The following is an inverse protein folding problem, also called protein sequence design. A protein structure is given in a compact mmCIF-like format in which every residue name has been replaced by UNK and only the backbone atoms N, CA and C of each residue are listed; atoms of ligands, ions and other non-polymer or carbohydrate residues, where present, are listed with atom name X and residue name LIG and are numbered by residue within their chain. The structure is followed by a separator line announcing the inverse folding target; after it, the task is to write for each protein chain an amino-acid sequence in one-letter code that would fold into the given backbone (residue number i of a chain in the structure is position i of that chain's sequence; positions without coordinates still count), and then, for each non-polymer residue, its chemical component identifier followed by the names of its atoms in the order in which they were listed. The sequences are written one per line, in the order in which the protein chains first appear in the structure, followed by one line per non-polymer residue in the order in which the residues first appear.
data_IF_946455303286
#
_entry.id   IF_946455303286
#
_cell.length_a   1.000
_cell.length_b   1.000
_cell.length_c   1.000
_cell.angle_alpha   90.00
_cell.angle_beta   90.00
_cell.angle_gamma   90.00
#
_symmetry.space_group_name_H-M   'P 1'
#
loop_
_entity.id
_entity.type
_entity.pdbx_description
1 polymer ?
#
# COMPACT_ATOMS: atom_id res chain seq x y z
N UNK A 1 11.48 -22.26 -37.47
CA UNK A 1 12.34 -21.31 -36.97
C UNK A 1 11.79 -20.69 -35.59
N UNK A 2 12.61 -20.89 -34.37
CA UNK A 2 11.92 -20.16 -33.15
C UNK A 2 11.97 -18.82 -33.44
N UNK A 3 11.03 -18.26 -32.52
CA UNK A 3 10.75 -16.66 -33.18
C UNK A 3 11.79 -15.93 -33.03
N UNK A 4 12.20 -15.05 -33.66
CA UNK A 4 13.56 -14.07 -33.29
C UNK A 4 13.22 -13.55 -32.01
N UNK A 5 13.81 -12.85 -31.16
CA UNK A 5 13.73 -12.33 -29.80
C UNK A 5 12.91 -11.42 -29.96
N UNK A 6 13.64 -10.61 -30.99
CA UNK A 6 12.85 -9.04 -31.43
C UNK A 6 11.28 -8.70 -31.82
N UNK A 7 10.96 -10.36 -32.10
CA UNK A 7 9.13 -9.90 -32.44
C UNK A 7 8.78 -10.60 -31.16
N UNK A 8 9.05 -10.67 -30.13
CA UNK A 8 8.43 -11.56 -28.88
C UNK A 8 8.45 -9.52 -27.79
N UNK A 9 9.33 -8.76 -28.12
CA UNK A 9 9.42 -7.45 -27.46
C UNK A 9 8.27 -6.60 -27.56
N UNK A 10 7.19 -7.08 -29.08
CA UNK A 10 6.25 -6.51 -28.55
C UNK A 10 5.41 -6.60 -27.66
N UNK A 11 4.89 -7.83 -26.78
CA UNK A 11 4.16 -7.90 -25.73
C UNK A 11 4.74 -7.00 -24.88
N UNK A 12 5.93 -6.85 -24.27
CA UNK A 12 6.19 -6.16 -22.64
C UNK A 12 5.60 -4.53 -23.38
N UNK A 13 6.62 -4.22 -24.97
CA UNK A 13 6.13 -3.09 -25.20
C UNK A 13 4.41 -2.48 -24.78
N UNK A 14 3.51 -3.49 -25.70
CA UNK A 14 1.78 -3.08 -25.17
C UNK A 14 1.68 -3.06 -24.22
N UNK A 15 1.74 -3.96 -23.64
CA UNK A 15 1.36 -3.71 -22.22
C UNK A 15 1.93 -2.64 -21.03
N UNK A 16 3.38 -2.63 -21.22
CA UNK A 16 4.20 -1.40 -20.84
C UNK A 16 3.01 0.20 -21.21
N UNK A 17 2.94 0.31 -22.35
CA UNK A 17 1.67 1.18 -22.87
C UNK A 17 0.09 1.10 -22.19
N UNK A 18 -0.44 -0.10 -22.28
CA UNK A 18 -1.30 0.37 -21.38
C UNK A 18 -1.19 0.58 -20.00
N UNK A 19 -0.04 -0.17 -19.33
CA UNK A 19 -0.08 0.46 -18.13
C UNK A 19 -0.13 1.39 -17.92
N UNK A 20 1.00 2.11 -18.31
CA UNK A 20 0.80 4.25 -18.20
C UNK A 20 0.02 4.57 -18.69
N UNK A 21 -0.87 4.41 -19.82
CA UNK A 21 -2.20 4.75 -20.18
C UNK A 21 -2.73 5.02 -19.03
N UNK A 22 -3.08 3.86 -18.32
CA UNK A 22 -3.93 3.53 -17.42
C UNK A 22 -3.49 4.24 -15.53
N UNK A 23 -2.66 3.91 -15.79
CA UNK A 23 -1.67 4.60 -14.58
C UNK A 23 -2.17 6.35 -14.84
N UNK A 24 -1.77 6.97 -15.85
CA UNK A 24 -1.87 8.40 -15.96
C UNK A 24 -2.83 8.94 -15.87
N UNK A 25 -4.27 8.32 -16.36
CA UNK A 25 -5.41 8.53 -15.76
C UNK A 25 -5.98 8.59 -14.67
N UNK A 26 -5.05 6.98 -14.03
CA UNK A 26 -5.95 6.59 -13.23
C UNK A 26 -5.14 5.79 -11.73
N UNK A 27 -4.33 6.89 -11.39
CA UNK A 27 -2.87 6.33 -10.84
C UNK A 27 -3.50 5.52 -8.90
N UNK A 28 -4.86 5.73 -8.61
CA UNK A 28 -5.54 5.14 -7.55
C UNK A 28 -6.00 3.85 -7.92
N UNK A 29 -5.72 3.57 -9.60
CA UNK A 29 -6.69 2.31 -9.81
C UNK A 29 -5.86 0.81 -9.09
N UNK A 30 -6.48 -0.05 -8.16
CA UNK A 30 -6.16 -1.22 -7.99
C UNK A 30 -5.51 -2.04 -9.33
N UNK A 31 -6.26 -1.94 -9.94
CA UNK A 31 -6.07 -2.91 -10.95
C UNK A 31 -4.30 -2.57 -11.89
N UNK A 32 -3.97 -1.25 -11.78
CA UNK A 32 -3.27 -1.22 -12.36
C UNK A 32 -1.73 -1.86 -11.92
N UNK A 33 -1.56 -2.38 -10.71
CA UNK A 33 -0.39 -3.28 -10.19
C UNK A 33 -0.59 -4.47 -10.84
N UNK A 34 -1.81 -5.05 -11.44
CA UNK A 34 -1.58 -6.24 -12.59
C UNK A 34 -0.83 -6.07 -13.63
N UNK A 35 -1.40 -4.65 -14.33
CA UNK A 35 -0.55 -4.63 -15.33
C UNK A 35 0.66 -4.30 -15.53
N UNK A 36 1.27 -3.66 -14.49
CA UNK A 36 2.57 -3.60 -14.04
C UNK A 36 3.38 -4.57 -13.92
N UNK A 37 2.64 -5.81 -13.68
CA UNK A 37 3.21 -7.15 -13.20
C UNK A 37 3.25 -8.23 -14.64
N UNK A 38 2.12 -7.89 -14.96
CA UNK A 38 2.37 -8.37 -16.56
C UNK A 38 3.46 -7.80 -17.24
N UNK A 39 3.43 -6.80 -17.17
CA UNK A 39 4.74 -5.74 -18.29
C UNK A 39 5.61 -5.93 -17.42
N UNK A 40 6.11 -5.76 -15.91
CA UNK A 40 7.39 -6.21 -15.55
C UNK A 40 7.98 -7.54 -15.42
N UNK A 41 6.70 -8.58 -15.14
CA UNK A 41 7.88 -10.00 -15.37
C UNK A 41 7.78 -10.33 -16.89
N UNK A 42 6.66 -10.06 -18.20
CA UNK A 42 7.19 -10.35 -19.13
C UNK A 42 8.10 -9.57 -20.06
N UNK A 43 8.20 -8.58 -19.74
CA UNK A 43 9.97 -7.48 -20.37
C UNK A 43 11.33 -8.59 -19.23
N UNK A 44 11.18 -8.90 -18.00
CA UNK A 44 12.32 -9.98 -17.33
C UNK A 44 12.38 -10.99 -17.93
N UNK A 45 11.23 -11.95 -18.50
CA UNK A 45 11.42 -13.31 -19.23
C UNK A 45 12.20 -12.70 -20.74
N UNK A 46 12.09 -12.01 -21.30
CA UNK A 46 12.25 -11.37 -22.38
C UNK A 46 13.71 -10.87 -22.31
N UNK A 47 13.87 -9.96 -21.65
CA UNK A 47 15.67 -9.73 -21.12
C UNK A 47 16.31 -10.98 -20.97
N UNK A 48 15.87 -11.36 -20.15
CA UNK A 48 16.68 -12.83 -19.97
C UNK A 48 16.96 -13.92 -21.02
N UNK A 49 15.80 -13.90 -21.80
CA UNK A 49 16.04 -14.73 -23.25
C UNK A 49 17.07 -14.01 -23.82
N UNK A 50 17.07 -12.49 -24.61
CA UNK A 50 17.42 -12.58 -24.76
C UNK A 50 19.17 -11.85 -24.58
N UNK A 51 19.43 -11.76 -23.34
CA UNK A 51 20.37 -11.99 -22.53
C UNK A 51 21.55 -13.28 -23.19
N UNK A 52 20.89 -14.66 -22.80
CA UNK A 52 21.05 -15.50 -23.11
C UNK A 52 21.48 -16.15 -24.61
N UNK A 53 20.56 -15.43 -25.56
CA UNK A 53 20.48 -15.54 -26.89
C UNK A 53 22.28 -15.08 -27.50
N UNK A 54 22.70 -13.98 -26.59
CA UNK A 54 23.46 -13.09 -26.91
C UNK A 54 25.04 -14.03 -27.13
N UNK A 55 25.04 -15.06 -26.51
CA UNK A 55 25.57 -16.44 -26.06
C UNK A 55 27.47 -15.49 -25.60
N UNK A 56 27.28 -14.41 -25.43
CA UNK A 56 28.54 -13.45 -24.28
C UNK A 56 28.40 -13.79 -23.09
N UNK A 57 29.53 -14.88 -22.79
CA UNK A 57 29.76 -16.05 -21.39
C UNK A 57 29.62 -14.75 -20.46
N UNK A 58 30.49 -13.65 -20.65
CA UNK A 58 30.56 -12.91 -19.21
C UNK A 58 29.28 -11.98 -19.16
N UNK A 59 28.82 -11.78 -20.05
CA UNK A 59 27.18 -10.82 -19.64
C UNK A 59 26.61 -12.14 -19.39
N UNK A 60 26.39 -13.56 -19.75
CA UNK A 60 25.19 -14.54 -19.07
C UNK A 60 25.51 -14.45 -17.84
N UNK A 61 26.85 -14.84 -17.33
CA UNK A 61 27.31 -14.61 -15.97
C UNK A 61 27.25 -13.92 -14.96
N UNK A 62 27.53 -12.53 -15.24
CA UNK A 62 27.39 -11.38 -14.25
C UNK A 62 26.26 -11.38 -14.01
N UNK A 63 24.82 -11.49 -15.13
CA UNK A 63 23.65 -10.94 -15.12
C UNK A 63 22.98 -12.88 -13.98
N UNK A 64 23.42 -14.01 -14.61
CA UNK A 64 23.04 -15.29 -13.65
C UNK A 64 23.31 -14.55 -12.17
N UNK A 65 24.62 -14.22 -11.96
CA UNK A 65 25.18 -14.13 -10.50
C UNK A 65 24.22 -13.48 -9.88
N UNK A 66 23.95 -12.45 -10.43
CA UNK A 66 22.81 -11.57 -9.76
C UNK A 66 21.53 -11.75 -9.72
N UNK A 67 20.97 -12.66 -10.58
CA UNK A 67 19.91 -13.25 -10.45
C UNK A 67 19.55 -14.37 -9.67
N UNK A 68 20.26 -15.14 -9.72
CA UNK A 68 20.44 -15.99 -8.32
C UNK A 68 20.75 -15.62 -6.92
N UNK A 69 22.02 -14.84 -6.98
CA UNK A 69 22.13 -14.26 -5.52
C UNK A 69 21.06 -13.16 -4.86
N UNK A 70 20.21 -12.72 -6.00
CA UNK A 70 18.85 -11.97 -5.75
C UNK A 70 17.53 -13.13 -5.06
N UNK A 71 17.60 -14.35 -5.88
CA UNK A 71 17.18 -15.38 -5.51
C UNK A 71 17.41 -16.10 -3.97
N UNK A 72 18.47 -16.18 -3.96
CA UNK A 72 19.12 -16.85 -2.71
C UNK A 72 18.39 -15.72 -1.34
N UNK A 73 18.61 -14.09 -1.56
CA UNK A 73 18.53 -13.48 -0.66
C UNK A 73 16.92 -13.44 -0.25
N UNK A 74 15.76 -13.45 -1.39
CA UNK A 74 14.53 -13.88 -1.12
C UNK A 74 14.05 -14.74 -0.81
N UNK A 75 14.52 -16.14 -0.94
CA UNK A 75 14.89 -17.27 0.00
C UNK A 75 15.11 -17.42 1.39
N UNK A 76 15.74 -16.90 1.86
CA UNK A 76 16.95 -16.55 2.87
C UNK A 76 15.58 -15.67 3.78
N UNK A 77 15.41 -14.35 3.04
CA UNK A 77 14.24 -13.85 3.65
C UNK A 77 12.79 -13.94 3.98
N UNK A 78 12.35 -15.01 3.04
CA UNK A 78 11.45 -16.32 3.37
C UNK A 78 11.57 -16.94 4.42
N UNK A 79 12.23 -18.00 4.38
CA UNK A 79 12.67 -18.87 5.53
C UNK A 79 13.06 -18.46 7.19
N UNK A 80 13.44 -16.99 6.78
CA UNK A 80 13.19 -16.28 8.40
C UNK A 80 11.74 -15.47 8.58
N UNK A 81 11.06 -15.36 7.79
CA UNK A 81 9.79 -14.63 7.45
C UNK A 81 9.37 -15.06 9.17
N UNK A 82 9.07 -15.81 10.14
CA UNK A 82 8.57 -16.04 11.18
C UNK A 82 9.08 -15.16 12.08
N UNK A 83 10.12 -15.28 12.41
CA UNK A 83 11.10 -15.19 13.42
C UNK A 83 11.46 -13.31 12.92
N UNK A 84 11.26 -12.87 11.80
CA UNK A 84 11.39 -11.65 11.28
C UNK A 84 10.19 -10.87 11.79
N UNK A 85 8.64 -11.45 11.86
CA UNK A 85 8.05 -10.75 12.28
C UNK A 85 7.39 -11.06 13.47
N UNK A 86 8.05 -11.96 14.20
CA UNK A 86 7.87 -11.90 15.71
C UNK A 86 9.01 -11.27 16.40
N UNK A 87 10.28 -10.92 15.86
CA UNK A 87 10.81 -9.90 16.28
C UNK A 87 10.74 -8.39 16.21
N UNK A 88 9.14 -8.22 14.73
CA UNK A 88 8.80 -6.73 14.32
C UNK A 88 8.28 -6.64 15.84
N UNK A 89 7.21 -7.75 15.98
CA UNK A 89 6.18 -7.80 17.24
C UNK A 89 6.77 -7.24 18.31
N UNK A 90 7.61 -7.91 18.90
CA UNK A 90 8.62 -7.40 19.96
C UNK A 90 8.88 -6.18 19.99
N UNK A 91 9.59 -5.54 19.06
CA UNK A 91 9.62 -4.23 19.00
C UNK A 91 8.34 -3.58 19.22
N UNK A 92 7.15 -3.60 18.36
CA UNK A 92 6.43 -2.79 18.35
C UNK A 92 5.46 -3.19 19.87
N UNK A 93 5.61 -4.16 20.37
CA UNK A 93 4.88 -4.56 21.76
C UNK A 93 5.99 -3.84 22.99
N UNK A 94 6.85 -3.03 22.89
CA UNK A 94 7.62 -2.09 23.46
C UNK A 94 7.31 -0.89 23.50
N UNK A 95 6.88 -0.33 22.04
CA UNK A 95 7.00 1.15 21.90
C UNK A 95 5.45 1.98 21.54
N UNK A 96 4.63 0.65 21.33
CA UNK A 96 3.17 0.91 20.80
C UNK A 96 1.64 0.42 21.89
N UNK A 97 0.83 0.71 21.81
CA UNK A 97 -0.37 0.09 22.84
C UNK A 97 -0.64 -0.99 22.65
N UNK A 98 -1.00 -2.29 23.24
CA UNK A 98 -0.93 -3.34 22.77
C UNK A 98 -3.00 -3.69 22.24
N UNK A 99 -2.98 -3.18 21.52
CA UNK A 99 -4.55 -3.14 21.00
C UNK A 99 -4.09 -4.26 19.47
N UNK A 100 -5.16 -4.95 19.40
CA UNK A 100 -5.53 -6.24 18.48
C UNK A 100 -5.04 -5.28 16.73
N UNK A 101 -4.88 -4.30 16.65
CA UNK A 101 -4.32 -3.70 16.06
C UNK A 101 -2.63 -3.57 15.58
N UNK A 102 -2.09 -3.56 16.68
CA UNK A 102 -0.49 -3.32 17.14
C UNK A 102 -0.35 -4.44 17.03
N UNK A 103 -0.32 -5.55 17.00
CA UNK A 103 -0.58 -7.12 17.47
C UNK A 103 -0.62 -8.02 15.87
N UNK A 104 -0.78 -7.46 15.01
CA UNK A 104 -0.62 -8.09 13.60
C UNK A 104 0.30 -8.62 12.99
N UNK A 105 1.50 -8.47 13.10
CA UNK A 105 2.64 -8.97 12.93
C UNK A 105 2.91 -10.44 13.93
N UNK A 106 2.80 -10.34 15.02
CA UNK A 106 2.33 -11.38 16.24
C UNK A 106 1.67 -12.14 16.05
N UNK A 107 0.40 -12.11 15.41
CA UNK A 107 -0.08 -12.99 14.83
C UNK A 107 0.00 -13.79 13.33
N UNK A 108 0.49 -12.97 12.43
CA UNK A 108 0.89 -13.94 11.16
C UNK A 108 2.28 -14.58 11.68
N UNK A 109 3.01 -14.04 12.57
CA UNK A 109 4.53 -14.60 12.79
C UNK A 109 3.95 -16.29 13.39
N UNK A 110 2.74 -16.36 14.71
CA UNK A 110 2.59 -17.33 15.30
C UNK A 110 1.76 -17.76 14.59
N UNK A 111 0.98 -17.30 13.52
CA UNK A 111 0.21 -18.73 12.50
C UNK A 111 0.84 -19.17 11.69
N UNK A 112 1.92 -18.45 10.95
CA UNK A 112 2.68 -19.25 10.44
C UNK A 112 3.68 -20.68 10.66
N UNK A 113 4.19 -20.38 12.10
CA UNK A 113 4.67 -21.73 12.69
C UNK A 113 3.58 -22.53 13.71
N UNK A 114 2.30 -21.86 13.46
CA UNK A 114 1.43 -23.02 14.37
C UNK A 114 0.55 -23.65 13.47
N UNK A 115 0.16 -23.04 12.50
CA UNK A 115 -0.77 -23.44 11.52
C UNK A 115 -0.75 -24.75 11.29
N UNK A 116 0.73 -24.88 10.19
CA UNK A 116 1.39 -26.35 9.31
C UNK A 116 1.64 -27.40 10.40
N UNK A 117 1.31 -27.00 11.61
CA UNK A 117 1.75 -28.23 12.97
C UNK A 117 0.39 -28.54 13.23
N UNK A 118 -0.66 -27.66 13.48
CA UNK A 118 -2.05 -28.03 13.18
C UNK A 118 -2.57 -28.46 12.45
N UNK A 119 -2.36 -28.49 10.67
CA UNK A 119 -2.83 -29.27 10.00
C UNK A 119 -2.27 -30.41 9.95
N UNK A 120 -0.88 -30.80 10.41
CA UNK A 120 -0.30 -32.32 9.97
C UNK A 120 -1.00 -33.28 11.14
N UNK A 121 -1.35 -32.64 12.35
CA UNK A 121 -1.99 -33.42 13.12
C UNK A 121 -3.13 -33.90 13.19
N UNK A 122 -3.76 -33.06 12.35
CA UNK A 122 -5.24 -33.47 12.02
C UNK A 122 -5.36 -34.02 11.29
N UNK A 123 -4.37 -34.17 10.06
CA UNK A 123 -4.10 -34.42 8.47
C UNK A 123 -4.18 -36.41 9.30
N UNK A 124 -3.49 -36.53 10.07
CA UNK A 124 -3.28 -38.13 10.52
C UNK A 124 -5.08 -38.54 10.64
N UNK A 125 -5.89 -37.78 11.37
CA UNK A 125 -7.05 -38.57 11.98
C UNK A 125 -8.19 -38.18 10.94
N UNK A 126 -8.17 -37.99 9.74
CA UNK A 126 -9.43 -37.83 8.81
C UNK A 126 -9.01 -38.80 7.46
N UNK A 127 -9.79 -38.69 6.74
CA UNK A 127 -10.22 -39.23 5.45
C UNK A 127 -8.99 -38.12 4.21
N UNK A 128 -8.52 -39.28 3.38
CA UNK A 128 -7.53 -38.81 2.53
C UNK A 128 -8.57 -37.90 1.79
N UNK A 129 -9.66 -38.03 1.26
CA UNK A 129 -10.39 -36.88 0.76
C UNK A 129 -10.45 -35.72 1.73
N UNK A 130 -10.93 -35.26 2.84
CA UNK A 130 -10.91 -34.54 3.67
C UNK A 130 -9.50 -34.23 3.66
N UNK A 131 -8.18 -34.88 4.44
CA UNK A 131 -6.78 -34.34 4.02
C UNK A 131 -6.75 -33.94 3.01
N UNK A 132 -7.25 -33.77 1.69
CA UNK A 132 -6.58 -33.58 0.72
C UNK A 132 -7.35 -31.84 0.11
N UNK A 133 -8.69 -31.76 0.77
CA UNK A 133 -9.35 -30.56 0.72
C UNK A 133 -8.77 -29.66 1.91
N UNK A 134 -8.28 -29.64 3.16
CA UNK A 134 -8.05 -29.07 3.78
C UNK A 134 -6.91 -28.83 3.56
N UNK A 135 -6.03 -29.36 3.34
CA UNK A 135 -4.46 -28.76 2.36
C UNK A 135 -4.82 -27.79 1.09
N UNK A 136 -5.35 -28.33 0.30
CA UNK A 136 -5.82 -27.62 -0.81
C UNK A 136 -6.69 -26.36 -0.74
N UNK A 137 -7.76 -25.76 -0.07
CA UNK A 137 -8.68 -24.96 0.21
C UNK A 137 -7.93 -23.61 0.79
N UNK A 138 -7.15 -23.73 1.66
CA UNK A 138 -6.25 -23.05 2.88
C UNK A 138 -4.80 -22.58 1.93
N UNK A 139 -4.59 -23.04 1.22
CA UNK A 139 -3.55 -22.92 -0.01
C UNK A 139 -3.98 -22.04 -0.94
N UNK A 140 -5.35 -22.42 -1.46
CA UNK A 140 -6.15 -21.73 -2.67
C UNK A 140 -6.22 -20.23 -2.02
N UNK A 141 -6.49 -20.32 -0.84
CA UNK A 141 -7.02 -18.96 -0.26
C UNK A 141 -6.06 -17.79 0.53
N UNK A 142 -4.75 -18.79 0.98
CA UNK A 142 -3.42 -17.98 1.28
C UNK A 142 -3.07 -17.46 0.07
N UNK A 143 -3.11 -18.15 -1.06
CA UNK A 143 -2.13 -18.15 -2.41
C UNK A 143 -3.06 -16.55 -2.90
N UNK A 144 -4.46 -16.57 -3.15
CA UNK A 144 -5.34 -15.61 -2.95
C UNK A 144 -4.98 -14.22 -2.35
N UNK A 145 -4.67 -14.18 -1.04
CA UNK A 145 -4.90 -13.43 -0.18
C UNK A 145 -3.41 -12.67 -0.30
N UNK A 146 -2.29 -13.50 -0.66
CA UNK A 146 -0.97 -12.99 -0.67
C UNK A 146 -1.08 -12.54 -1.87
N UNK A 147 -1.61 -13.02 -3.48
CA UNK A 147 -1.17 -12.06 -4.59
C UNK A 147 -1.85 -10.85 -4.40
N UNK A 148 -3.21 -10.83 -3.77
CA UNK A 148 -4.02 -9.26 -3.47
C UNK A 148 -2.87 -8.59 -2.74
N UNK A 149 -2.37 -9.08 -2.11
CA UNK A 149 -1.64 -8.40 -0.59
C UNK A 149 -0.63 -8.01 -2.04
N UNK A 150 -0.01 -8.62 -2.63
CA UNK A 150 1.48 -8.15 -3.19
C UNK A 150 0.60 -7.02 -4.63
N UNK A 151 0.01 -7.35 -5.29
CA UNK A 151 -0.62 -6.25 -6.13
C UNK A 151 -1.16 -4.98 -5.22
N UNK A 152 -1.24 -5.28 -4.22
CA UNK A 152 -1.59 -3.85 -3.24
C UNK A 152 -0.11 -3.07 -2.84
N UNK A 153 0.71 -4.07 -2.51
CA UNK A 153 2.07 -3.95 -2.49
C UNK A 153 2.90 -3.01 -3.24
N UNK A 154 2.67 -4.02 -4.64
CA UNK A 154 3.26 -2.95 -5.70
C UNK A 154 2.20 -1.95 -5.96
N UNK A 155 0.98 -1.29 -5.90
CA UNK A 155 0.67 0.00 -5.85
C UNK A 155 0.99 0.76 -5.11
N UNK A 156 1.49 0.37 -3.88
CA UNK A 156 1.84 0.99 -3.16
C UNK A 156 3.21 1.82 -3.09
N UNK A 157 4.25 0.96 -3.69
CA UNK A 157 5.53 1.47 -3.90
C UNK A 157 5.71 2.13 -5.39
N UNK A 158 4.35 2.19 -6.20
CA UNK A 158 4.02 2.95 -7.63
C UNK A 158 3.96 4.09 -7.24
N UNK A 159 2.51 3.95 -6.28
CA UNK A 159 2.36 5.43 -5.68
C UNK A 159 3.30 6.42 -5.00
N UNK A 160 4.61 5.87 -4.23
CA UNK A 160 5.41 6.53 -3.71
C UNK A 160 6.44 7.64 -4.76
N UNK A 161 6.26 7.26 -5.87
CA UNK A 161 6.92 7.55 -7.14
C UNK A 161 6.44 9.03 -7.97
N UNK A 162 5.38 9.54 -6.92
CA UNK A 162 4.59 10.46 -7.07
C UNK A 162 5.60 11.81 -7.29
N UNK A 163 5.72 12.43 -8.32
CA UNK A 163 6.53 13.90 -7.70
C UNK A 163 5.67 15.00 -8.19
N UNK A 164 4.80 15.92 -7.65
CA UNK A 164 3.96 16.89 -8.03
C UNK A 164 4.72 17.65 -8.28
N UNK A 165 3.97 18.63 -9.22
CA UNK A 165 4.58 20.12 -9.75
C UNK A 165 4.49 21.16 -8.71
N UNK A 166 5.27 22.42 -8.16
CA UNK A 166 5.32 22.97 -7.79
C UNK A 166 4.82 24.65 -7.98
N UNK A 167 3.07 23.91 -8.18
CA UNK A 167 2.31 25.01 -8.37
C UNK A 167 1.14 24.36 -8.14
N UNK A 168 0.90 24.42 -6.73
CA UNK A 168 -0.77 23.86 -6.42
C UNK A 168 -0.87 25.38 -5.38
N UNK A 169 -2.36 25.20 -5.57
CA UNK A 169 -3.14 26.01 -4.91
C UNK A 169 -3.39 25.93 -3.67
N UNK A 170 -3.65 24.09 -3.47
CA UNK A 170 -3.98 23.89 -1.75
C UNK A 170 -3.08 22.41 -1.58
N UNK A 171 -2.68 22.47 -0.50
CA UNK A 171 -1.63 21.56 0.33
C UNK A 171 -2.47 21.10 1.55
N UNK A 172 -3.35 19.50 1.66
CA UNK A 172 -4.38 19.62 2.23
C UNK A 172 -3.72 18.28 3.77
N UNK A 173 -3.07 18.58 4.59
CA UNK A 173 -2.34 17.83 5.36
C UNK A 173 -3.12 16.75 6.49
N UNK A 174 -3.31 15.44 6.45
CA UNK A 174 -4.34 14.99 6.97
C UNK A 174 -3.88 14.81 8.42
N UNK A 175 -5.06 14.53 9.78
CA UNK A 175 -5.10 14.18 10.51
C UNK A 175 -4.45 12.52 10.74
N UNK A 176 -4.30 12.48 11.93
CA UNK A 176 -3.00 11.09 12.36
C UNK A 176 -3.51 10.62 13.97
N UNK A 177 -4.36 11.87 14.62
CA UNK A 177 -4.54 11.24 16.19
C UNK A 177 -3.70 12.60 16.63
N UNK A 178 -3.88 12.84 17.99
CA UNK A 178 -3.46 13.39 19.17
C UNK A 178 -3.23 12.88 20.10
N UNK A 179 -1.81 13.09 21.01
CA UNK A 179 -1.48 12.30 22.20
C UNK A 179 -1.52 13.42 23.45
N UNK A 180 -2.43 12.35 24.27
CA UNK A 180 -2.78 13.37 25.76
C UNK A 180 -3.96 14.57 25.39
N UNK A 181 -4.40 14.19 24.27
CA UNK A 181 -6.00 15.10 23.75
C UNK A 181 -5.46 16.19 23.02
N UNK A 182 -4.04 16.39 22.97
CA UNK A 182 -3.58 17.51 22.41
C UNK A 182 -2.60 18.29 22.18
N UNK A 183 -1.62 16.98 21.86
CA UNK A 183 -0.65 17.32 21.91
C UNK A 183 -0.07 16.63 20.05
N UNK A 184 0.45 17.23 19.26
CA UNK A 184 0.91 16.45 18.03
C UNK A 184 1.86 15.29 18.10
N UNK A 185 1.46 14.28 18.05
CA UNK A 185 1.87 12.66 17.59
C UNK A 185 3.49 12.75 17.06
N UNK A 186 4.80 12.47 16.91
CA UNK A 186 5.66 12.20 16.37
C UNK A 186 5.26 12.14 14.90
N UNK A 187 3.95 11.10 14.66
CA UNK A 187 3.92 11.05 13.06
C UNK A 187 2.81 12.03 12.79
N UNK A 188 1.86 12.50 13.26
CA UNK A 188 1.32 14.00 12.79
C UNK A 188 2.31 14.92 12.53
N UNK A 189 3.42 15.14 13.11
CA UNK A 189 3.80 16.28 13.24
C UNK A 189 5.59 15.83 11.97
N UNK A 190 5.34 14.63 11.56
CA UNK A 190 6.18 14.18 10.33
C UNK A 190 5.01 14.79 9.14
N UNK A 191 4.10 14.49 9.07
CA UNK A 191 2.82 14.96 7.83
C UNK A 191 2.98 16.50 8.11
N UNK A 192 2.89 17.43 8.72
CA UNK A 192 2.95 18.70 9.06
C UNK A 192 4.40 19.31 8.44
N UNK A 193 4.91 18.97 9.12
CA UNK A 193 6.77 19.43 8.18
C UNK A 193 6.83 19.42 6.95
N UNK A 194 6.72 17.93 6.76
CA UNK A 194 6.01 17.40 4.99
C UNK A 194 5.39 18.64 4.10
N UNK A 195 4.13 19.11 4.63
CA UNK A 195 3.26 19.88 4.17
C UNK A 195 4.36 20.97 3.91
N UNK A 196 4.71 21.24 5.00
CA UNK A 196 4.99 23.00 5.44
C UNK A 196 6.67 22.97 4.16
N UNK A 197 7.48 21.90 4.12
CA UNK A 197 8.72 21.78 3.72
C UNK A 197 7.98 21.98 2.00
N UNK A 198 6.93 21.09 1.61
CA UNK A 198 6.72 21.74 -0.18
C UNK A 198 6.02 22.88 0.50
N UNK A 199 5.43 23.40 0.61
CA UNK A 199 4.71 24.79 1.01
C UNK A 199 6.31 25.96 0.45
N UNK A 200 6.86 25.53 1.15
CA UNK A 200 8.45 26.53 1.71
C UNK A 200 9.30 26.43 0.21
N UNK A 201 9.26 25.28 -0.12
CA UNK A 201 9.75 24.50 -1.71
C UNK A 201 9.30 25.51 -3.24
N UNK A 202 7.46 24.95 -2.95
CA UNK A 202 6.97 26.19 -3.83
C UNK A 202 7.13 27.32 -3.93
N UNK A 203 7.03 28.35 -2.51
CA UNK A 203 7.33 29.35 -2.69
C UNK A 203 8.50 29.76 -2.75
N UNK A 204 9.95 29.49 -2.57
CA UNK A 204 11.01 29.53 -3.38
C UNK A 204 11.71 29.37 -4.30
N UNK A 205 10.55 28.18 -5.23
CA UNK A 205 11.07 28.11 -6.37
C UNK A 205 10.06 28.92 -7.86
N UNK A 206 8.81 28.96 -7.13
CA UNK A 206 7.79 29.58 -8.12
C UNK A 206 7.05 30.55 -7.63
N UNK A 207 7.32 31.33 -6.46
CA UNK A 207 6.42 32.21 -5.49
C UNK A 207 5.22 32.33 -6.24
N UNK A 208 4.57 31.01 -6.19
CA UNK A 208 3.42 30.46 -6.11
C UNK A 208 2.80 29.96 -4.37
N UNK A 209 1.56 31.17 -4.79
CA UNK A 209 0.98 31.17 -3.23
C UNK A 209 0.33 29.97 -3.03
N UNK A 210 0.09 29.23 -2.04
CA UNK A 210 -1.21 28.35 -1.83
C UNK A 210 -1.52 28.31 -0.03
N UNK A 211 -2.36 27.63 -0.08
CA UNK A 211 -2.92 27.02 1.21
C UNK A 211 -2.68 26.11 1.98
N UNK A 212 -2.25 25.91 3.10
CA UNK A 212 -2.30 24.59 3.41
C UNK A 212 -3.60 24.37 4.68
N UNK A 213 -3.99 23.28 3.79
CA UNK A 213 -5.90 22.75 4.72
C UNK A 213 -5.23 21.88 5.67
N UNK A 214 -5.21 21.64 6.97
CA UNK A 214 -4.85 20.93 8.02
C UNK A 214 -6.30 20.53 8.57
N UNK A 215 -6.62 19.13 8.26
CA UNK A 215 -7.90 18.25 8.32
C UNK A 215 -7.43 17.05 9.26
N UNK A 216 -9.02 17.18 10.26
CA UNK A 216 -9.20 16.27 11.31
C UNK A 216 -9.59 17.03 12.35
N UNK A 217 -11.18 16.28 13.00
CA UNK A 217 -12.16 16.49 13.53
C UNK A 217 -11.57 16.28 15.30
N UNK A 218 -12.21 16.27 15.98
CA UNK A 218 -12.06 16.14 17.43
C UNK A 218 -12.21 14.31 17.84
N UNK A 219 -11.55 13.61 18.15
CA UNK A 219 -11.24 12.31 18.63
C UNK A 219 -12.41 12.65 19.83
N UNK A 220 -12.70 11.15 20.52
CA UNK A 220 -13.29 10.74 21.98
C UNK A 220 -12.32 11.48 22.68
N UNK A 221 -11.14 11.15 22.62
CA UNK A 221 -10.21 10.78 24.14
C UNK A 221 -9.33 12.48 23.74
N UNK A 222 -10.03 13.26 22.28
CA UNK A 222 -9.33 14.58 22.28
C UNK A 222 -10.12 15.84 23.06
N UNK A 223 -9.32 16.91 23.35
CA UNK A 223 -9.58 18.26 24.05
C UNK A 223 -10.12 19.34 22.88
N UNK A 224 -9.22 19.28 22.20
CA UNK A 224 -9.53 19.90 21.13
C UNK A 224 -9.12 19.12 19.64
N UNK A 225 -10.07 19.88 18.28
CA UNK A 225 -9.86 19.28 16.67
C UNK A 225 -8.20 18.88 16.22
N UNK A 226 -8.16 18.19 15.76
CA UNK A 226 -6.90 18.07 15.36
C UNK A 226 -5.95 18.97 14.38
N UNK A 227 -6.64 19.17 13.74
CA UNK A 227 -6.89 20.67 12.02
C UNK A 227 -6.52 21.61 12.86
N UNK A 228 -7.11 22.29 13.92
CA UNK A 228 -6.36 23.10 15.05
C UNK A 228 -5.15 23.27 15.69
N UNK A 229 -4.92 21.72 16.21
CA UNK A 229 -3.63 21.39 17.07
C UNK A 229 -2.41 21.93 15.55
N UNK A 230 -3.01 21.21 14.60
CA UNK A 230 -2.27 20.81 13.39
C UNK A 230 -1.86 21.93 12.84
N UNK A 231 -2.66 22.90 12.60
CA UNK A 231 -2.65 24.84 12.24
C UNK A 231 -2.10 25.66 13.52
N UNK A 232 -1.90 25.22 14.82
CA UNK A 232 -0.85 26.05 15.41
C UNK A 232 0.70 25.70 15.49
N UNK A 233 0.36 24.22 15.79
CA UNK A 233 1.64 23.73 15.70
C UNK A 233 2.90 24.14 14.10
N UNK A 234 1.77 24.14 13.07
CA UNK A 234 2.57 24.95 11.60
C UNK A 234 2.66 26.64 11.92
N UNK A 235 1.92 26.98 12.10
CA UNK A 235 2.17 28.75 12.50
C UNK A 235 3.53 28.89 13.78
N UNK A 236 3.85 28.11 14.61
CA UNK A 236 4.81 27.86 15.47
C UNK A 236 5.87 27.36 14.64
N UNK A 237 6.09 26.51 13.61
CA UNK A 237 7.19 26.68 12.61
C UNK A 237 7.10 27.26 11.56
N UNK A 238 6.80 28.76 11.62
CA UNK A 238 6.58 29.42 10.38
C UNK A 238 5.94 29.78 9.32
N UNK A 239 4.52 28.94 9.47
CA UNK A 239 3.71 29.40 8.33
C UNK A 239 2.55 30.67 8.39
N UNK A 240 3.00 31.55 7.60
CA UNK A 240 1.88 33.02 7.59
C UNK A 240 0.91 32.96 8.09
N UNK A 241 -0.13 33.92 9.01
CA UNK A 241 -1.38 33.60 9.55
C UNK A 241 -2.18 33.56 8.64
N UNK A 242 -2.02 33.39 7.18
CA UNK A 242 -3.21 33.72 6.40
C UNK A 242 -2.51 33.24 4.85
N UNK A 243 -1.79 31.90 5.31
CA UNK A 243 -1.57 30.82 4.50
C UNK A 243 -2.19 29.27 4.86
N UNK A 244 -3.04 29.55 5.76
CA UNK A 244 -3.30 28.06 6.59
C UNK A 244 -4.47 27.93 7.09
N UNK A 245 -5.45 27.13 7.21
CA UNK A 245 -7.22 26.76 7.11
C UNK A 245 -7.09 25.38 8.11
N UNK A 246 -8.02 25.55 9.26
CA UNK A 246 -8.56 24.39 10.09
C UNK A 246 -9.43 23.61 9.66
N UNK A 247 -9.38 22.71 9.46
CA UNK A 247 -10.77 21.61 9.10
C UNK A 247 -11.22 20.95 10.21
N UNK A 248 -11.97 21.04 10.64
CA UNK A 248 -11.98 20.79 12.44
C UNK A 248 -13.25 19.81 12.64
N UNK A 249 -14.05 19.57 11.32
CA UNK A 249 -15.27 18.35 11.74
C UNK A 249 -15.14 16.68 11.31
N UNK A 250 -14.31 16.24 10.34
CA UNK A 250 -13.90 14.88 9.86
C UNK A 250 -13.12 14.21 10.82
N UNK A 251 -14.13 13.32 10.93
CA UNK A 251 -13.90 12.02 11.99
C UNK A 251 -13.16 10.44 10.73
N UNK A 252 -13.31 10.79 9.53
CA UNK A 252 -12.96 9.92 8.87
C UNK A 252 -11.66 10.30 7.73
N UNK A 253 -10.69 9.23 7.12
CA UNK A 253 -10.29 10.10 5.81
C UNK A 253 -11.09 10.56 4.82
N UNK A 254 -12.24 9.76 4.56
CA UNK A 254 -13.09 10.30 3.44
C UNK A 254 -13.92 11.66 3.85
N UNK A 255 -13.71 11.60 4.89
CA UNK A 255 -14.57 13.26 5.20
C UNK A 255 -13.61 13.87 5.51
N UNK A 256 -11.80 14.10 5.46
CA UNK A 256 -11.04 15.00 5.45
C UNK A 256 -11.27 15.35 3.89
N UNK A 257 -10.97 14.77 2.82
CA UNK A 257 -10.96 14.92 1.76
C UNK A 257 -12.63 15.63 1.61
N UNK A 258 -13.50 15.10 1.62
CA UNK A 258 -14.90 15.99 1.61
C UNK A 258 -14.59 17.25 2.28
N UNK A 259 -14.37 17.54 3.22
CA UNK A 259 -14.98 18.48 4.21
C UNK A 259 -13.12 19.54 3.56
N UNK A 260 -11.91 18.91 2.96
CA UNK A 260 -11.39 19.82 2.93
C UNK A 260 -11.59 20.45 1.49
N UNK A 261 -12.45 19.56 0.29
CA UNK A 261 -12.86 19.81 -0.67
C UNK A 261 -14.06 21.02 -0.49
N UNK A 262 -14.98 20.68 0.40
CA UNK A 262 -16.04 22.17 0.74
C UNK A 262 -14.88 23.33 0.99
N UNK A 263 -14.13 23.47 1.16
CA UNK A 263 -13.54 24.50 1.81
C UNK A 263 -12.83 25.00 0.73
N UNK A 264 -12.02 24.06 -0.34
CA UNK A 264 -11.39 24.73 -1.27
C UNK A 264 -12.54 24.89 -2.67
N UNK A 265 -13.98 24.66 -2.54
CA UNK A 265 -14.95 25.08 -3.14
C UNK A 265 -15.36 26.66 -3.06
N UNK A 266 -15.40 26.71 -1.69
CA UNK A 266 -15.82 28.18 -1.26
C UNK A 266 -14.71 29.06 -1.43
N UNK A 267 -13.46 28.82 -1.87
CA UNK A 267 -12.63 29.60 -2.48
C UNK A 267 -12.75 30.04 -3.76
N UNK A 268 -11.61 31.17 -4.51
CA UNK A 268 -12.05 31.70 -5.78
C UNK A 268 -11.29 31.49 -6.59
N UNK A 269 -10.58 30.41 -6.61
CA UNK A 269 -9.80 29.46 -7.51
C UNK A 269 -11.06 28.34 -8.17
N UNK A 270 -11.41 28.77 -9.57
CA UNK A 270 -12.21 27.62 -10.42
C UNK A 270 -11.40 26.10 -10.38
N UNK A 271 -10.14 26.08 -10.74
CA UNK A 271 -9.37 24.90 -11.33
C UNK A 271 -8.31 24.50 -10.11
N UNK A 272 -8.84 24.29 -8.88
CA UNK A 272 -7.75 24.46 -7.88
C UNK A 272 -6.85 22.86 -7.96
N UNK A 273 -5.16 23.31 -8.47
CA UNK A 273 -4.39 22.29 -7.90
C UNK A 273 -3.96 21.99 -6.61
N UNK A 274 -4.17 20.85 -6.03
CA UNK A 274 -4.78 20.30 -5.09
C UNK A 274 -3.40 19.13 -4.59
N UNK A 275 -2.64 19.00 -3.81
CA UNK A 275 -2.08 17.43 -3.22
C UNK A 275 -2.38 17.54 -1.93
N UNK A 276 -2.48 16.38 -1.02
CA UNK A 276 -2.47 16.05 -0.02
C UNK A 276 -1.04 15.22 0.75
N UNK A 277 -1.22 15.58 1.98
CA UNK A 277 0.09 15.23 2.69
C UNK A 277 -0.68 14.13 3.82
N UNK A 278 0.24 12.97 3.59
CA UNK A 278 -0.11 11.97 4.69
C UNK A 278 1.38 11.40 5.11
N UNK A 279 1.56 10.11 5.90
CA UNK A 279 2.36 9.21 5.61
C UNK A 279 2.25 8.41 4.52
N UNK A 280 3.90 8.13 4.48
CA UNK A 280 3.93 6.69 3.18
C UNK A 280 3.39 5.60 3.31
N UNK A 281 2.54 5.41 3.89
CA UNK A 281 2.35 3.65 3.66
C UNK A 281 0.30 4.02 3.63
N UNK A 282 0.29 5.24 4.25
CA UNK A 282 -1.19 5.67 4.19
C UNK A 282 -1.43 6.21 2.69
N UNK A 283 -0.78 6.69 1.65
CA UNK A 283 -0.41 7.66 0.54
C UNK A 283 -2.07 7.29 -0.61
N UNK A 284 -1.54 5.55 -0.49
CA UNK A 284 -2.03 4.91 -1.77
C UNK A 284 -4.04 5.10 -1.45
N UNK A 285 -4.37 4.63 0.04
CA UNK A 285 -5.50 4.32 0.05
C UNK A 285 -6.05 5.55 0.60
N UNK A 286 -5.28 6.37 0.99
CA UNK A 286 -5.90 8.31 0.75
C UNK A 286 -5.90 8.65 -0.25
N UNK A 287 -5.03 8.30 -1.65
CA UNK A 287 -5.47 8.46 -2.67
C UNK A 287 -7.05 8.07 -3.32
N UNK A 288 -7.27 6.56 -3.30
CA UNK A 288 -8.15 6.08 -2.86
C UNK A 288 -9.32 7.12 -2.34
N UNK A 289 -9.73 7.45 -1.58
CA UNK A 289 -10.30 8.72 -0.92
C UNK A 289 -10.27 9.98 -1.08
N UNK A 290 -9.33 10.27 -1.81
CA UNK A 290 -9.61 11.52 -2.73
C UNK A 290 -10.27 11.43 -3.28
N UNK A 291 -10.00 10.07 -4.13
CA UNK A 291 -10.75 9.79 -5.86
C UNK A 291 -12.12 9.92 -5.33
N UNK A 292 -12.59 8.97 -4.57
CA UNK A 292 -13.97 8.67 -3.64
C UNK A 292 -14.50 9.96 -3.68
N UNK A 293 -13.73 10.70 -2.86
CA UNK A 293 -14.46 12.38 -2.48
C UNK A 293 -14.77 13.76 -3.67
N UNK A 294 -14.53 13.20 -5.00
CA UNK A 294 -13.99 13.96 -5.73
C UNK A 294 -12.75 15.10 -6.16
N UNK A 295 -12.22 14.85 -5.32
CA UNK A 295 -11.19 15.87 -4.86
C UNK A 295 -9.93 15.21 -5.95
N UNK A 296 -9.65 16.17 -7.22
CA UNK A 296 -8.57 15.92 -7.82
C UNK A 296 -7.04 16.44 -7.20
N UNK A 297 -6.82 15.37 -6.27
CA UNK A 297 -5.72 15.92 -5.62
C UNK A 297 -4.60 14.56 -5.34
N UNK A 298 -3.20 14.62 -5.27
CA UNK A 298 -2.36 13.42 -5.89
C UNK A 298 -1.23 13.43 -4.38
N UNK A 299 -1.25 12.22 -3.93
CA UNK A 299 -0.77 12.11 -2.55
C UNK A 299 0.91 12.58 -2.21
N UNK A 300 1.38 12.68 -1.48
CA UNK A 300 2.92 12.86 -0.60
C UNK A 300 2.95 12.43 0.18
N UNK A 301 3.40 11.43 0.70
CA UNK A 301 4.20 10.64 2.04
C UNK A 301 5.26 11.44 2.70
N UNK A 302 4.63 11.43 3.67
CA UNK A 302 5.80 11.60 4.91
C UNK A 302 6.73 10.44 5.56
N UNK A 303 7.59 10.74 6.02
CA UNK A 303 8.37 9.08 6.81
C UNK A 303 7.56 9.01 7.62
N UNK A 304 8.02 7.56 7.86
CA UNK A 304 7.01 6.43 9.38
C UNK A 304 8.29 5.86 9.87
N UNK A 305 8.43 5.54 11.25
CA UNK A 305 9.07 5.05 11.75
C UNK A 305 9.12 3.09 11.12
N UNK A 306 10.52 2.60 10.69
CA UNK A 306 10.43 1.55 10.71
C UNK A 306 10.07 0.40 10.90
N UNK A 307 10.02 0.29 12.31
CA UNK A 307 9.80 -1.11 12.82
C UNK A 307 8.13 -0.69 12.96
N UNK A 308 7.57 -0.05 12.84
CA UNK A 308 5.68 0.31 12.61
C UNK A 308 5.25 0.09 11.26
N UNK A 309 6.63 0.43 9.88
CA UNK A 309 5.91 -0.10 9.23
C UNK A 309 5.01 -1.31 8.51
N UNK A 310 5.41 -2.65 8.74
CA UNK A 310 5.24 -3.90 8.35
C UNK A 310 3.08 -3.70 8.93
N UNK A 311 3.41 -3.80 10.88
CA UNK A 311 1.88 -3.38 11.00
C UNK A 311 0.32 -2.45 10.26
N UNK A 312 1.53 -1.68 10.09
CA UNK A 312 0.96 -0.42 9.36
C UNK A 312 0.29 -0.61 7.66
N UNK A 313 1.17 -1.48 6.97
CA UNK A 313 0.77 -1.73 5.70
C UNK A 313 0.03 -3.07 5.64
N UNK A 314 -0.45 -3.93 6.38
CA UNK A 314 -1.02 -4.74 6.82
C UNK A 314 -2.51 -4.06 7.22
N UNK A 315 -2.51 -3.62 7.83
CA UNK A 315 -3.74 -2.27 8.29
C UNK A 315 -4.19 -1.45 7.06
N UNK A 316 -3.82 -0.93 6.29
CA UNK A 316 -3.86 -0.46 5.07
C UNK A 316 -4.44 -1.13 4.37
N UNK A 317 -3.72 -2.53 3.89
CA UNK A 317 -4.57 -3.71 2.89
C UNK A 317 -5.69 -4.43 3.37
N UNK A 318 -5.67 -4.52 4.98
CA UNK A 318 -7.13 -5.18 5.57
C UNK A 318 -8.17 -3.82 5.26
N UNK A 319 -7.87 -3.17 5.68
CA UNK A 319 -8.57 -1.79 5.45
C UNK A 319 -9.71 -1.90 3.56
N UNK A 320 -8.75 -1.98 2.48
CA UNK A 320 -8.93 -1.87 1.14
C UNK A 320 -9.92 -3.06 1.34
N UNK A 321 -9.62 -4.25 2.01
CA UNK A 321 -10.14 -5.56 1.46
C UNK A 321 -10.78 -5.80 2.15
N UNK A 322 -11.30 -5.36 3.13
CA UNK A 322 -12.57 -4.90 3.92
C UNK A 322 -14.10 -4.60 3.49
N UNK A 323 -13.21 -3.47 2.25
CA UNK A 323 -14.42 -2.83 1.99
C UNK A 323 -14.82 -3.38 0.53
N UNK A 324 -14.00 -4.47 -0.06
CA UNK A 324 -14.86 -4.98 -1.31
C UNK A 324 -14.98 -6.41 -0.37
N UNK A 325 -15.71 -6.83 0.89
CA UNK A 325 -15.77 -8.04 1.51
C UNK A 325 -16.39 -8.85 0.57
N UNK A 326 -17.37 -8.88 -0.05
CA UNK A 326 -18.78 -9.81 -0.53
C UNK A 326 -18.07 -10.28 -1.88
N UNK A 327 -17.19 -9.24 -2.42
CA UNK A 327 -16.13 -9.96 -3.79
C UNK A 327 -15.26 -10.53 -3.24
N UNK A 328 -14.58 -10.92 -2.01
CA UNK A 328 -13.66 -11.55 -1.40
C UNK A 328 -14.69 -12.82 -0.97
N UNK A 329 -15.99 -12.68 -0.11
CA UNK A 329 -16.59 -13.97 0.12
C UNK A 329 -16.91 -14.69 -0.61
N UNK A 330 -17.13 -13.94 -1.81
CA UNK A 330 -17.96 -14.61 -3.56
C UNK A 330 -16.59 -15.71 -3.56
N UNK A 331 -15.26 -14.93 -3.85
CA UNK A 331 -14.08 -15.68 -4.50
C UNK A 331 -13.98 -16.80 -3.39
N UNK A 332 -13.94 -17.03 -2.08
CA UNK A 332 -13.47 -17.63 -1.03
C UNK A 332 -14.63 -19.02 -1.30
N UNK A 333 -15.88 -19.12 -1.80
CA UNK A 333 -16.70 -19.52 -2.17
C UNK A 333 -16.28 -20.35 -3.66
N UNK A 334 -16.00 -19.31 -4.17
CA UNK A 334 -15.72 -20.04 -5.81
C UNK A 334 -14.32 -21.08 -5.24
N UNK A 335 -13.16 -20.99 -4.70
CA UNK A 335 -12.12 -21.45 -4.53
C UNK A 335 -12.58 -22.92 -3.67
N UNK A 336 -13.26 -22.78 -2.55
CA UNK A 336 -13.86 -24.12 -2.08
C UNK A 336 -14.88 -24.80 -3.33
N UNK A 337 -15.47 -24.53 -3.42
CA UNK A 337 -16.11 -25.45 -4.89
C UNK A 337 -14.61 -26.06 -5.51
N UNK A 338 -14.10 -25.22 -6.08
CA UNK A 338 -12.84 -25.25 -6.84
C UNK A 338 -12.03 -26.37 -6.47
N UNK A 339 -11.57 -26.82 -5.20
CA UNK A 339 -11.05 -27.61 -4.15
C UNK A 339 -12.05 -28.70 -4.25
N UNK A 340 -12.94 -28.54 -3.62
CA UNK A 340 -13.71 -29.81 -4.05
C UNK A 340 -13.75 -30.40 -5.06
N UNK A 341 -13.86 -29.80 -6.30
CA UNK A 341 -13.77 -30.24 -7.31
C UNK A 341 -12.51 -31.02 -7.85
N UNK A 342 -10.93 -30.49 -7.42
CA UNK A 342 -10.29 -30.73 -7.06
C UNK A 342 -9.89 -32.41 -6.86
N UNK A 343 -10.64 -32.59 -5.72
CA UNK A 343 -10.23 -33.50 -4.53
C UNK A 343 -11.23 -34.65 -5.40
N UNK A 344 -12.10 -34.21 -5.89
CA UNK A 344 -13.47 -35.29 -6.53
C UNK A 344 -12.80 -36.08 -7.76
N UNK A 345 -11.75 -35.08 -8.74
CA UNK A 345 -10.91 -35.40 -9.76
C UNK A 345 -9.47 -36.77 -9.46
N UNK A 346 -9.40 -35.77 -8.14
CA UNK A 346 -7.72 -37.23 -7.70
C UNK A 346 -8.62 -38.36 -7.29
N UNK A 347 -9.67 -38.27 -6.99
CA UNK A 347 -10.57 -39.83 -6.33
C UNK A 347 -10.75 -40.30 -7.26
N UNK A 348 -11.55 -40.24 -8.49
CA UNK A 348 -12.26 -40.24 -9.74
C UNK A 348 -10.93 -41.18 -10.41
N UNK A 349 -10.09 -40.12 -10.27
CA UNK A 349 -8.33 -40.85 -10.94
C UNK A 349 -7.71 -41.96 -10.41
N UNK A 350 -8.13 -42.48 -9.12
CA UNK A 350 -7.35 -42.90 -8.42
C UNK A 350 -6.45 -42.92 -7.86
N UNK A 351 -5.33 -41.37 -8.20
CA UNK A 351 -4.39 -40.81 -7.54
C UNK A 351 -3.94 -40.45 -6.38
#
# INVERSE_FOLDING_TARGET
MPAEPASCWLIPVVLGLIFIWRYRHDKVRLSNGIWFSLWFYTFLILLAWTILATNHRHLILVCSVIFVSFLLLIGLLFSLQAFLLLWNAWIVWRHESHTLANMLTLYLGLGILVLPLISHVISQHVTRSVRDFMLIFPSLVIFYVVFWFYNYLTMLVLYQFNRPRYRQDYIIVLGAGLLHGNQVSPLLAQRIRRGLAFYQRQQRKTQHPAILIFSGGQGSDETLPEGQAMLAYARAQGLPATAGWAETQATTTLENMQFSKRLIDQGSIKHPRTIFVTNNYHTFRAGIFAKAAGLKADGIGSRTARFFLPDAIIREYLAIFAQHKWWHALAVLGLAILSLGIVWVTIATGH
#
